data_IF_380446816842
#
_entry.id   IF_380446816842
#
_cell.length_a   1.000
_cell.length_b   1.000
_cell.length_c   1.000
_cell.angle_alpha   90.00
_cell.angle_beta   90.00
_cell.angle_gamma   90.00
#
_symmetry.space_group_name_H-M   'P 1'
#
loop_
_entity.id
_entity.type
_entity.pdbx_description
1 polymer ?
#
# COMPACT_ATOMS: atom_id res chain seq x y z
N UNK A 1 41.90 24.85 27.25
CA UNK A 1 41.03 25.32 26.14
C UNK A 1 40.59 26.66 26.52
N UNK A 2 41.12 27.87 25.48
CA UNK A 2 40.86 29.10 25.89
C UNK A 2 39.26 29.46 26.05
N UNK A 3 38.39 30.24 26.79
CA UNK A 3 36.99 30.87 26.31
C UNK A 3 36.82 30.88 24.71
N UNK A 4 38.00 31.47 24.06
CA UNK A 4 37.13 31.86 22.55
C UNK A 4 37.36 30.88 21.63
N UNK A 5 38.30 29.67 21.65
CA UNK A 5 37.46 28.25 21.13
C UNK A 5 36.74 27.82 21.51
N UNK A 6 35.69 27.76 22.98
CA UNK A 6 34.77 27.22 23.08
C UNK A 6 33.88 27.91 22.72
N UNK A 7 33.68 29.12 22.39
CA UNK A 7 32.52 30.21 21.41
C UNK A 7 32.94 29.99 20.84
N UNK A 8 33.83 29.60 20.09
CA UNK A 8 33.92 29.24 18.45
C UNK A 8 33.06 27.85 18.00
N UNK A 9 33.37 26.91 18.76
CA UNK A 9 33.17 25.61 18.63
C UNK A 9 31.48 25.14 18.86
N UNK A 10 30.88 26.16 20.04
CA UNK A 10 29.60 26.26 19.99
C UNK A 10 28.81 26.74 19.23
N UNK A 11 29.20 28.04 18.26
CA UNK A 11 29.01 28.60 16.93
C UNK A 11 29.18 27.97 15.77
N UNK A 12 30.04 26.71 16.11
CA UNK A 12 30.10 26.49 14.88
C UNK A 12 29.20 24.86 15.30
N UNK A 13 29.00 24.61 15.78
CA UNK A 13 27.84 23.98 16.32
C UNK A 13 26.71 24.06 15.46
N UNK A 14 25.93 25.29 16.17
CA UNK A 14 24.71 25.91 16.34
C UNK A 14 24.62 25.96 14.46
N UNK A 15 25.44 26.50 14.09
CA UNK A 15 25.39 26.77 12.26
C UNK A 15 25.45 25.57 12.29
N UNK A 16 26.02 24.63 12.10
CA UNK A 16 25.28 23.16 11.72
C UNK A 16 24.75 22.87 11.79
N UNK A 17 23.85 23.13 13.05
CA UNK A 17 22.89 22.49 13.40
C UNK A 17 21.28 23.29 12.19
N UNK A 18 21.76 24.56 11.94
CA UNK A 18 20.91 25.53 11.31
C UNK A 18 20.77 25.13 10.18
N UNK A 19 22.32 24.89 9.50
CA UNK A 19 22.13 24.46 8.01
C UNK A 19 21.09 23.02 8.11
N UNK A 20 21.56 22.07 8.73
CA UNK A 20 21.18 20.68 8.67
C UNK A 20 19.15 20.72 9.02
N UNK A 21 19.12 21.82 9.92
CA UNK A 21 17.04 22.10 9.99
C UNK A 21 16.50 22.66 8.85
N UNK A 22 16.95 23.56 7.62
CA UNK A 22 17.04 24.42 6.85
C UNK A 22 17.52 23.71 5.59
N UNK A 23 17.91 22.80 5.83
CA UNK A 23 18.37 21.62 4.28
C UNK A 23 17.47 21.51 3.51
N UNK A 24 17.24 22.34 2.43
CA UNK A 24 16.20 22.03 1.42
C UNK A 24 15.71 20.69 1.12
N UNK A 25 14.58 19.98 0.69
CA UNK A 25 14.69 18.78 0.03
C UNK A 25 15.20 18.56 -0.95
N UNK A 26 14.69 19.23 -2.10
CA UNK A 26 15.68 19.12 -3.42
C UNK A 26 16.64 19.17 -3.50
N UNK A 27 17.60 19.57 -2.02
CA UNK A 27 18.85 19.35 -2.26
C UNK A 27 19.27 17.95 -1.54
N UNK A 28 18.51 17.45 -0.60
CA UNK A 28 18.60 16.14 -0.10
C UNK A 28 18.61 14.75 -1.40
N UNK A 29 17.49 14.79 -2.10
CA UNK A 29 17.42 14.23 -3.24
C UNK A 29 18.03 14.25 -3.94
N UNK A 30 19.32 15.07 -4.52
CA UNK A 30 19.86 14.90 -5.22
C UNK A 30 21.15 13.57 -4.42
N UNK A 31 21.36 13.39 -3.44
CA UNK A 31 22.12 11.88 -2.39
C UNK A 31 21.25 10.89 -3.20
N UNK A 32 19.90 10.90 -3.25
CA UNK A 32 18.61 9.53 -2.95
C UNK A 32 19.22 9.10 -4.58
N UNK A 33 19.61 7.48 -4.80
CA UNK A 33 19.42 6.93 -5.72
C UNK A 33 17.47 6.31 -5.96
N UNK A 34 17.28 6.91 -7.03
CA UNK A 34 15.54 6.38 -6.79
C UNK A 34 15.84 5.22 -7.56
N UNK A 35 14.99 4.25 -7.36
CA UNK A 35 14.71 3.05 -8.44
C UNK A 35 14.46 3.06 -9.58
N UNK A 36 14.50 2.40 -10.40
CA UNK A 36 14.38 2.79 -12.33
C UNK A 36 13.24 2.28 -12.24
N UNK A 37 12.60 3.72 -13.19
CA UNK A 37 11.17 3.91 -13.51
C UNK A 37 10.62 4.55 -12.56
N UNK A 38 11.16 5.16 -11.11
CA UNK A 38 10.38 6.44 -10.24
C UNK A 38 10.94 7.57 -10.72
N UNK A 39 10.24 8.70 -10.71
CA UNK A 39 10.45 9.77 -11.60
C UNK A 39 9.73 10.72 -10.18
N UNK A 40 10.45 11.80 -9.96
CA UNK A 40 9.64 12.68 -8.76
C UNK A 40 9.98 14.44 -9.39
N UNK A 41 8.74 14.68 -9.07
CA UNK A 41 8.52 16.07 -9.72
C UNK A 41 7.77 17.25 -9.12
N UNK A 42 8.33 18.34 -9.15
CA UNK A 42 7.69 19.79 -7.93
C UNK A 42 7.84 19.61 -6.45
N UNK A 43 9.34 19.11 -6.09
CA UNK A 43 9.69 18.99 -4.93
C UNK A 43 9.63 20.25 -3.89
N UNK A 44 8.93 20.58 -3.25
CA UNK A 44 9.05 21.19 -1.97
C UNK A 44 9.34 21.35 -0.81
N UNK A 45 9.62 22.10 0.02
CA UNK A 45 10.02 22.41 1.52
C UNK A 45 11.88 22.12 2.00
N UNK A 46 11.70 21.17 3.42
CA UNK A 46 12.48 20.94 3.42
C UNK A 46 12.82 19.07 3.61
N UNK A 47 14.03 18.89 4.34
CA UNK A 47 14.33 17.36 4.67
C UNK A 47 13.30 16.76 5.51
N UNK A 48 13.16 17.91 6.55
CA UNK A 48 12.14 17.14 7.73
C UNK A 48 10.30 17.05 7.75
N UNK A 49 10.21 18.57 6.34
CA UNK A 49 8.92 18.46 6.14
C UNK A 49 8.53 19.01 4.64
N UNK A 50 8.56 18.52 3.45
CA UNK A 50 8.08 19.17 2.44
C UNK A 50 7.49 17.92 1.77
N UNK A 51 6.82 18.45 0.60
CA UNK A 51 5.74 17.96 -0.34
C UNK A 51 6.51 17.50 -1.86
N UNK A 52 5.80 16.69 -2.29
CA UNK A 52 6.17 16.20 -3.83
C UNK A 52 4.71 16.27 -4.62
N UNK A 53 5.03 17.12 -5.97
CA UNK A 53 3.28 17.57 -6.49
C UNK A 53 3.30 16.19 -6.95
N UNK A 54 4.20 15.58 -8.17
CA UNK A 54 3.91 13.99 -8.36
C UNK A 54 5.03 13.16 -8.45
N UNK A 55 4.48 11.89 -8.05
CA UNK A 55 5.62 11.08 -8.14
C UNK A 55 5.08 9.82 -9.35
N UNK A 56 6.01 9.89 -9.99
CA UNK A 56 5.71 8.38 -11.17
C UNK A 56 6.39 7.86 -11.31
N UNK A 57 5.74 6.40 -10.40
CA UNK A 57 6.65 4.90 -10.56
C UNK A 57 5.87 3.95 -11.92
N UNK A 58 6.35 3.83 -12.76
CA UNK A 58 5.78 3.45 -13.80
C UNK A 58 4.98 3.89 -14.53
N UNK A 59 3.49 3.28 -14.54
CA UNK A 59 2.38 3.45 -15.20
C UNK A 59 1.57 4.15 -13.53
N UNK A 60 1.71 4.29 -12.88
CA UNK A 60 0.92 4.94 -11.29
C UNK A 60 1.69 6.33 -11.26
N UNK A 61 0.61 7.23 -10.91
CA UNK A 61 1.13 8.31 -11.14
C UNK A 61 0.31 8.98 -9.57
N UNK A 62 1.00 9.59 -8.40
CA UNK A 62 0.83 10.21 -7.15
C UNK A 62 1.09 11.42 -7.16
N UNK A 63 0.08 12.11 -7.22
CA UNK A 63 0.18 13.36 -6.52
C UNK A 63 -0.13 14.10 -4.97
N UNK A 64 0.20 15.31 -4.77
CA UNK A 64 0.04 15.79 -3.55
C UNK A 64 1.06 14.67 -2.08
N UNK A 65 2.12 14.29 -2.50
CA UNK A 65 2.85 13.18 -1.70
C UNK A 65 3.28 14.33 -0.67
N UNK A 66 2.70 14.30 0.92
CA UNK A 66 3.38 14.79 1.90
C UNK A 66 4.52 13.99 2.72
N UNK A 67 5.55 14.29 3.13
CA UNK A 67 6.11 14.04 4.60
C UNK A 67 6.62 14.64 5.12
N UNK A 68 6.88 14.06 6.77
CA UNK A 68 7.35 14.70 7.73
C UNK A 68 8.08 13.79 8.96
N UNK A 69 9.36 13.72 9.08
CA UNK A 69 10.47 13.23 9.28
C UNK A 69 9.99 13.90 10.73
N UNK A 70 10.21 12.62 12.04
CA UNK A 70 10.30 12.68 13.79
C UNK A 70 11.59 12.70 14.04
N UNK A 71 12.33 14.10 13.96
CA UNK A 71 13.84 14.36 14.57
C UNK A 71 14.18 13.33 15.75
N UNK A 72 13.11 13.61 16.89
CA UNK A 72 13.15 12.58 18.16
C UNK A 72 13.65 11.20 17.85
N UNK A 73 13.33 10.78 16.90
CA UNK A 73 13.39 9.50 16.63
C UNK A 73 14.66 8.83 15.92
N UNK A 74 15.71 10.14 15.54
CA UNK A 74 16.87 9.80 15.19
C UNK A 74 17.72 9.82 16.66
N UNK A 75 17.44 10.29 17.93
CA UNK A 75 17.78 10.28 18.81
C UNK A 75 18.06 8.77 19.67
N UNK A 76 16.79 8.02 19.20
CA UNK A 76 16.72 6.72 19.39
C UNK A 76 17.19 5.56 18.23
N UNK A 77 17.92 6.40 17.39
CA UNK A 77 18.66 5.76 15.93
C UNK A 77 17.66 5.27 15.43
N UNK A 78 16.93 5.79 15.19
CA UNK A 78 15.55 5.39 13.97
C UNK A 78 15.39 6.48 13.26
N UNK A 79 15.25 6.30 12.07
CA UNK A 79 14.17 7.44 11.27
C UNK A 79 13.22 6.90 11.31
N UNK A 80 12.08 7.60 11.65
CA UNK A 80 10.92 7.77 11.27
C UNK A 80 10.48 8.78 10.29
N UNK A 81 9.40 8.46 10.02
CA UNK A 81 8.33 9.34 8.41
C UNK A 81 7.14 9.12 8.29
N UNK A 82 6.23 10.07 8.49
CA UNK A 82 5.11 9.67 8.31
C UNK A 82 5.18 10.18 6.67
N UNK A 83 3.99 10.08 5.99
CA UNK A 83 4.07 9.76 4.66
C UNK A 83 2.37 9.98 4.81
N UNK A 84 1.99 11.23 4.05
CA UNK A 84 0.14 11.24 3.48
C UNK A 84 0.04 11.35 1.87
N UNK A 85 -0.73 10.69 0.95
CA UNK A 85 -1.23 11.10 -0.30
C UNK A 85 -2.56 11.59 0.09
N UNK A 86 -2.24 12.57 -1.16
CA UNK A 86 -3.62 13.52 -0.86
C UNK A 86 -4.52 13.10 -2.18
N UNK A 87 -5.99 13.87 -1.61
CA UNK A 87 -6.86 13.40 -2.31
C UNK A 87 -7.04 14.11 -3.70
N UNK A 88 -6.72 13.74 -4.30
CA UNK A 88 -6.34 14.32 -6.45
C UNK A 88 -7.14 13.34 -6.78
N UNK A 89 -7.59 13.64 -8.05
CA UNK A 89 -8.84 12.63 -8.83
C UNK A 89 -7.87 11.71 -10.36
N UNK A 90 -6.65 12.11 -10.11
CA UNK A 90 -5.74 11.45 -10.36
C UNK A 90 -4.90 10.32 -9.60
N UNK A 91 -5.41 10.28 -8.34
CA UNK A 91 -4.62 9.24 -7.65
C UNK A 91 -4.94 8.51 -7.75
N UNK A 92 -4.54 7.23 -7.74
CA UNK A 92 -4.77 5.44 -7.60
C UNK A 92 -5.54 5.34 -6.29
N UNK A 93 -4.17 6.05 -5.09
CA UNK A 93 -4.28 6.01 -3.95
C UNK A 93 -4.29 6.99 -3.65
N UNK A 94 -5.23 6.83 -1.86
CA UNK A 94 -5.20 8.06 -1.08
C UNK A 94 -4.91 7.47 0.11
N UNK A 95 -4.21 8.36 1.22
CA UNK A 95 -4.01 8.03 2.52
C UNK A 95 -2.56 8.24 3.36
N UNK A 96 -2.03 7.33 4.18
CA UNK A 96 -0.83 7.20 4.04
C UNK A 96 -0.38 6.40 5.52
N UNK A 97 -0.02 6.89 6.25
CA UNK A 97 1.43 5.84 7.42
C UNK A 97 2.47 6.52 7.70
N UNK A 98 2.74 5.30 8.67
CA UNK A 98 4.43 5.78 9.44
C UNK A 98 5.28 4.88 8.76
N UNK A 99 6.54 5.56 8.26
CA UNK A 99 7.76 4.60 8.00
C UNK A 99 8.53 4.73 9.08
N UNK A 100 9.17 3.72 9.52
CA UNK A 100 10.26 3.53 10.50
C UNK A 100 11.30 2.89 10.37
N UNK A 101 12.49 3.15 10.20
CA UNK A 101 13.59 2.03 9.42
C UNK A 101 14.77 2.57 11.09
N UNK A 102 15.41 1.12 11.03
CA UNK A 102 16.39 1.01 12.21
C UNK A 102 17.44 -0.13 11.59
N UNK A 103 18.75 0.31 11.96
CA UNK A 103 19.39 -0.80 11.27
C UNK A 103 18.98 -1.33 10.17
N UNK A 104 18.65 -0.89 9.02
CA UNK A 104 18.24 -1.40 8.01
C UNK A 104 16.84 -2.41 7.79
N UNK A 105 16.40 -2.29 9.05
CA UNK A 105 15.02 -3.07 9.04
C UNK A 105 13.94 -1.86 8.61
N UNK A 106 13.15 -2.08 7.97
CA UNK A 106 11.83 -0.75 7.73
C UNK A 106 10.65 -1.57 8.27
N UNK A 107 9.90 -0.87 8.96
CA UNK A 107 8.58 -1.14 9.12
C UNK A 107 8.04 -0.21 8.94
N UNK A 108 6.43 -0.31 8.40
CA UNK A 108 5.40 0.45 8.30
C UNK A 108 4.51 0.34 9.71
N UNK A 109 3.57 1.47 9.73
CA UNK A 109 2.58 1.06 11.36
C UNK A 109 2.07 2.33 10.34
N UNK A 110 0.65 1.49 10.90
CA UNK A 110 -0.66 2.78 10.87
C UNK A 110 -1.10 3.51 9.32
N UNK A 111 -1.03 2.10 8.52
CA UNK A 111 -0.95 2.82 7.14
C UNK A 111 -2.30 2.64 6.68
N UNK A 112 -3.09 3.17 6.27
CA UNK A 112 -4.39 3.48 5.69
C UNK A 112 -4.16 3.79 4.36
N UNK A 113 -5.16 2.87 3.34
CA UNK A 113 -5.03 3.71 2.21
C UNK A 113 -6.39 3.05 1.56
N UNK A 114 -6.94 3.96 0.76
CA UNK A 114 -8.09 3.97 -0.05
C UNK A 114 -7.56 4.05 -1.46
N UNK A 115 -8.46 3.15 -2.39
CA UNK A 115 -8.51 3.13 -3.67
C UNK A 115 -10.09 2.91 -4.33
N UNK A 116 -10.53 3.09 -4.90
CA UNK A 116 -11.74 2.83 -6.11
C UNK A 116 -11.13 1.40 -7.13
N UNK A 117 -12.25 0.41 -6.78
CA UNK A 117 -11.74 -0.77 -7.34
C UNK A 117 -11.79 -1.14 -8.61
N UNK A 118 -12.21 0.47 -9.41
CA UNK A 118 -12.51 0.38 -10.77
C UNK A 118 -11.06 0.71 -11.22
N UNK A 119 -9.86 1.72 -10.73
CA UNK A 119 -9.00 2.06 -10.91
C UNK A 119 -8.12 0.66 -10.82
N UNK A 120 -8.28 0.57 -9.85
CA UNK A 120 -7.38 -1.10 -9.42
C UNK A 120 -7.31 -1.73 -10.60
N UNK A 121 -8.78 -2.11 -10.97
CA UNK A 121 -9.07 -3.21 -12.03
C UNK A 121 -8.32 -3.20 -13.09
N UNK A 122 -7.99 -1.50 -13.81
CA UNK A 122 -7.42 -1.10 -14.86
C UNK A 122 -5.42 -1.67 -15.14
N UNK A 123 -5.25 -1.69 -13.57
CA UNK A 123 -3.59 -2.45 -13.64
C UNK A 123 -3.54 -3.96 -13.20
N UNK A 124 -4.77 -4.64 -13.20
CA UNK A 124 -4.63 -6.07 -13.09
C UNK A 124 -3.51 -6.94 -13.85
N UNK A 125 -3.24 -8.05 -14.16
CA UNK A 125 -2.21 -8.40 -15.10
C UNK A 125 -3.77 -9.21 -15.73
N UNK A 126 -5.00 -9.76 -15.29
CA UNK A 126 -5.39 -10.24 -16.64
C UNK A 126 -7.04 -9.30 -16.20
N UNK A 127 -7.20 -8.44 -17.01
CA UNK A 127 -8.70 -7.98 -17.04
C UNK A 127 -9.96 -8.14 -16.81
N UNK A 128 -10.45 -8.25 -15.48
CA UNK A 128 -11.71 -9.00 -15.63
C UNK A 128 -12.43 -8.98 -16.31
N UNK A 129 -13.39 -9.65 -16.81
CA UNK A 129 -14.13 -9.81 -17.75
C UNK A 129 -15.84 -9.08 -17.60
N UNK A 130 -15.87 -8.69 -16.51
CA UNK A 130 -16.87 -7.72 -16.03
C UNK A 130 -16.30 -6.40 -15.48
N UNK A 131 -17.30 -5.43 -15.92
CA UNK A 131 -17.09 -4.09 -14.57
C UNK A 131 -17.44 -4.55 -13.22
N UNK A 132 -16.39 -3.56 -12.60
CA UNK A 132 -16.21 -3.66 -11.10
C UNK A 132 -16.42 -2.50 -10.72
N UNK A 133 -17.40 -2.04 -9.71
CA UNK A 133 -17.10 -1.26 -8.53
C UNK A 133 -17.05 -1.76 -7.30
N UNK A 134 -16.48 -0.66 -6.80
CA UNK A 134 -16.92 -0.62 -5.05
C UNK A 134 -15.31 -0.06 -4.76
N UNK A 135 -15.05 0.36 -3.35
CA UNK A 135 -14.30 1.05 -2.78
C UNK A 135 -13.61 0.40 -1.66
N UNK A 136 -11.90 0.21 -2.30
CA UNK A 136 -11.23 -0.95 -1.43
C UNK A 136 -9.87 0.06 -0.22
N UNK A 137 -10.23 -0.48 1.17
CA UNK A 137 -9.46 0.36 1.92
C UNK A 137 -8.40 -0.93 2.19
N UNK A 138 -7.25 -0.60 2.80
CA UNK A 138 -6.11 -0.94 3.36
C UNK A 138 -5.76 -1.16 4.75
N UNK A 139 -5.86 -1.25 5.76
CA UNK A 139 -5.25 -1.13 7.03
C UNK A 139 -4.43 -2.15 7.32
N UNK A 140 -3.17 -1.37 7.71
CA UNK A 140 -2.08 -2.12 8.19
C UNK A 140 -1.79 -1.37 9.40
N UNK A 141 -1.61 -2.44 10.32
CA UNK A 141 -1.21 -1.98 11.72
C UNK A 141 0.14 -2.13 11.91
N UNK A 142 0.59 -3.34 11.07
CA UNK A 142 2.09 -3.37 11.58
C UNK A 142 1.90 -4.48 10.01
N UNK A 143 3.86 -3.89 9.46
CA UNK A 143 4.06 -4.35 8.45
C UNK A 143 5.77 -4.27 9.17
N UNK A 144 6.56 -5.57 8.93
CA UNK A 144 8.26 -5.27 9.32
C UNK A 144 7.92 -6.39 7.84
N UNK A 145 8.88 -5.65 7.18
CA UNK A 145 9.86 -6.20 6.04
C UNK A 145 10.82 -7.34 6.11
N UNK A 146 10.80 -8.38 5.17
CA UNK A 146 11.86 -9.12 5.46
C UNK A 146 12.15 -9.75 4.33
N UNK A 147 12.76 -11.27 4.35
CA UNK A 147 12.59 -11.88 3.09
C UNK A 147 11.95 -13.49 3.15
N UNK A 148 11.13 -13.55 1.68
CA UNK A 148 11.51 -12.61 0.56
C UNK A 148 11.10 -11.15 0.62
N UNK A 149 9.58 -10.95 1.47
CA UNK A 149 9.07 -10.02 1.63
C UNK A 149 8.64 -9.65 3.04
N UNK A 150 8.24 -10.27 3.62
CA UNK A 150 7.66 -9.79 5.29
C UNK A 150 8.62 -10.81 6.48
N UNK A 151 8.38 -10.28 7.84
CA UNK A 151 8.73 -10.96 8.72
C UNK A 151 7.37 -10.97 9.76
N UNK A 152 7.00 -9.78 9.19
CA UNK A 152 5.76 -9.72 10.23
C UNK A 152 4.56 -9.14 9.56
N UNK A 153 3.49 -9.16 9.60
CA UNK A 153 2.36 -8.90 8.72
C UNK A 153 1.16 -8.27 9.68
N UNK A 154 0.54 -7.49 10.21
CA UNK A 154 -0.95 -7.71 10.88
C UNK A 154 -1.84 -6.60 10.36
N UNK A 155 -2.73 -6.72 9.35
CA UNK A 155 -3.71 -5.84 8.62
C UNK A 155 -4.71 -6.53 7.87
N UNK A 156 -5.30 -5.32 7.23
CA UNK A 156 -6.62 -6.16 6.57
C UNK A 156 -6.99 -4.99 5.65
N UNK A 157 -7.55 -5.78 4.41
CA UNK A 157 -8.11 -5.20 2.99
C UNK A 157 -10.08 -5.52 3.48
N UNK A 158 -10.20 -4.15 3.07
CA UNK A 158 -11.93 -4.59 3.13
C UNK A 158 -12.24 -3.96 1.89
N UNK A 159 -13.28 -4.52 0.82
CA UNK A 159 -13.70 -4.04 -0.45
C UNK A 159 -15.32 -3.68 -0.14
N UNK A 160 -15.49 -2.24 0.22
CA UNK A 160 -16.99 -1.88 0.55
C UNK A 160 -17.80 -1.48 -0.64
N UNK A 161 -19.29 -1.62 -0.45
CA UNK A 161 -20.17 -1.42 -1.46
C UNK A 161 -19.73 -1.90 -3.17
N UNK A 162 -19.65 -3.32 -2.62
CA UNK A 162 -18.83 -3.66 -4.25
C UNK A 162 -20.02 -4.21 -4.99
N UNK A 163 -19.82 -4.29 -6.47
CA UNK A 163 -20.62 -4.67 -7.25
C UNK A 163 -19.71 -5.28 -8.52
N UNK A 164 -20.78 -5.92 -9.55
CA UNK A 164 -20.30 -6.36 -10.33
C UNK A 164 -20.97 -6.20 -11.46
N UNK A 165 -20.75 -5.62 -12.47
CA UNK A 165 -21.84 -5.71 -13.59
C UNK A 165 -22.30 -6.44 -14.53
N UNK A 166 -23.32 -7.38 -14.74
CA UNK A 166 -23.74 -8.51 -15.31
C UNK A 166 -24.77 -8.32 -16.50
N UNK A 167 -24.32 -8.48 -17.67
CA UNK A 167 -25.61 -7.71 -18.62
C UNK A 167 -25.76 -6.38 -18.44
N UNK A 168 -26.94 -5.84 -18.48
CA UNK A 168 -27.28 -4.09 -18.32
C UNK A 168 -27.30 -4.04 -16.90
N UNK A 169 -27.40 -4.85 -15.96
CA UNK A 169 -27.50 -4.42 -14.41
C UNK A 169 -26.29 -4.83 -13.38
N UNK A 170 -26.12 -3.71 -12.50
CA UNK A 170 -25.18 -3.83 -11.09
C UNK A 170 -25.73 -4.82 -9.89
N UNK A 171 -24.87 -5.61 -9.73
CA UNK A 171 -25.34 -7.23 -8.89
C UNK A 171 -24.07 -6.76 -7.87
N UNK A 172 -25.28 -6.55 -6.24
CA UNK A 172 -24.35 -5.72 -5.56
C UNK A 172 -23.83 -7.63 -4.93
N UNK A 173 -22.05 -7.32 -4.74
CA UNK A 173 -21.42 -8.41 -4.10
C UNK A 173 -21.57 -8.06 -2.46
N UNK A 174 -21.63 -7.11 -1.86
CA UNK A 174 -21.78 -6.84 -0.24
C UNK A 174 -20.34 -6.16 -0.22
N UNK A 175 -19.81 -6.20 1.31
CA UNK A 175 -18.74 -6.11 1.86
C UNK A 175 -17.96 -7.50 1.82
N UNK A 176 -16.89 -7.19 1.02
CA UNK A 176 -15.72 -8.54 1.61
C UNK A 176 -14.62 -7.79 2.39
N UNK A 177 -13.93 -8.93 2.94
CA UNK A 177 -12.75 -8.73 3.86
C UNK A 177 -11.71 -9.76 3.67
N UNK A 178 -10.37 -9.23 3.83
CA UNK A 178 -9.70 -9.89 3.95
C UNK A 178 -8.77 -10.24 4.81
N UNK A 179 -7.95 -10.92 5.70
CA UNK A 179 -7.05 -10.77 6.80
C UNK A 179 -5.27 -10.79 6.13
N UNK A 180 -4.83 -9.97 6.17
CA UNK A 180 -3.15 -9.85 5.99
C UNK A 180 -2.73 -10.78 7.27
N UNK A 181 -1.59 -11.47 6.51
CA UNK A 181 -0.33 -12.19 7.40
C UNK A 181 0.69 -12.06 6.72
N UNK A 182 1.77 -13.05 7.60
CA UNK A 182 3.33 -12.92 6.96
C UNK A 182 3.31 -14.45 7.57
N UNK A 183 3.69 -15.75 6.20
CA UNK A 183 4.23 -17.01 6.71
C UNK A 183 5.11 -17.15 6.07
N UNK A 184 6.21 -17.70 6.74
CA UNK A 184 7.81 -18.12 5.54
C UNK A 184 8.26 -16.93 5.19
N UNK A 185 7.86 -15.80 4.99
CA UNK A 185 8.47 -15.05 4.78
C UNK A 185 7.32 -14.35 3.19
N UNK A 186 6.25 -14.97 3.15
CA UNK A 186 5.61 -14.41 2.58
C UNK A 186 4.51 -13.70 2.77
N UNK A 187 3.50 -12.49 2.37
CA UNK A 187 2.27 -12.13 2.51
C UNK A 187 1.33 -12.88 2.14
N UNK A 188 0.83 -13.22 2.94
CA UNK A 188 -0.92 -13.78 2.98
C UNK A 188 -2.14 -13.27 2.83
N UNK A 189 -3.26 -13.23 2.48
CA UNK A 189 -4.50 -12.67 2.53
C UNK A 189 -5.36 -13.74 2.24
N UNK A 190 -6.11 -13.75 2.92
CA UNK A 190 -7.18 -15.15 3.34
C UNK A 190 -8.36 -14.31 3.59
N UNK A 191 -9.24 -14.53 2.39
CA UNK A 191 -10.47 -13.75 2.43
C UNK A 191 -11.76 -14.17 3.64
N UNK A 192 -12.14 -13.58 4.40
CA UNK A 192 -13.17 -13.90 5.80
C UNK A 192 -14.53 -14.17 4.62
N UNK A 193 -15.22 -15.12 5.63
CA UNK A 193 -16.36 -15.67 5.46
C UNK A 193 -17.50 -14.55 4.98
N UNK A 194 -17.94 -15.10 3.99
CA UNK A 194 -18.91 -13.81 3.10
C UNK A 194 -20.24 -14.47 2.61
N UNK A 195 -21.33 -13.63 2.37
CA UNK A 195 -22.39 -14.05 2.17
C UNK A 195 -22.68 -14.42 0.38
N UNK A 196 -21.62 -14.21 -0.32
CA UNK A 196 -21.20 -14.89 -2.17
C UNK A 196 -20.80 -16.26 -1.67
N UNK A 197 -20.67 -16.91 -0.34
CA UNK A 197 -20.10 -18.32 -1.14
C UNK A 197 -18.13 -18.04 -1.05
N UNK A 198 -18.14 -17.65 -1.49
CA UNK A 198 -16.51 -17.18 -1.84
C UNK A 198 -15.58 -17.10 -0.84
N UNK A 199 -14.69 -18.59 -1.05
CA UNK A 199 -13.56 -18.75 -0.20
C UNK A 199 -12.05 -17.89 -1.16
N UNK A 200 -11.13 -17.53 -0.76
CA UNK A 200 -9.82 -17.15 -1.13
C UNK A 200 -8.80 -17.02 -0.36
N UNK A 201 -7.61 -17.94 -0.73
CA UNK A 201 -6.50 -18.05 -0.10
C UNK A 201 -5.59 -17.14 -1.25
N UNK A 202 -4.35 -16.29 -0.73
CA UNK A 202 -3.56 -15.69 -1.53
C UNK A 202 -1.95 -15.86 -0.95
N UNK A 203 -0.89 -16.14 -1.42
CA UNK A 203 0.45 -15.55 -0.64
C UNK A 203 1.20 -14.59 -1.73
N UNK A 204 1.79 -13.86 -1.57
CA UNK A 204 2.99 -13.01 -2.72
C UNK A 204 4.38 -12.61 -2.12
N UNK A 205 5.02 -12.93 -2.66
CA UNK A 205 6.23 -12.21 -3.00
C UNK A 205 6.46 -11.03 -3.94
N UNK A 206 8.19 -10.59 -3.72
CA UNK A 206 8.35 -9.45 -4.95
C UNK A 206 8.08 -9.65 -6.31
N UNK A 207 8.02 -10.98 -6.85
CA UNK A 207 8.12 -11.42 -7.63
C UNK A 207 7.00 -12.39 -8.43
N UNK A 208 6.14 -13.77 -7.61
CA UNK A 208 5.31 -14.29 -7.53
C UNK A 208 4.10 -14.21 -6.59
N UNK A 209 3.20 -14.09 -7.29
CA UNK A 209 1.41 -14.31 -6.69
C UNK A 209 0.92 -15.46 -6.97
N UNK A 210 0.31 -15.78 -5.89
CA UNK A 210 0.02 -17.56 -5.88
C UNK A 210 -1.12 -17.70 -4.93
N UNK A 211 -2.20 -18.25 -5.62
CA UNK A 211 -3.35 -18.67 -4.49
C UNK A 211 -4.39 -19.23 -5.08
N UNK A 212 -5.61 -19.61 -4.60
CA UNK A 212 -6.71 -20.43 -4.87
C UNK A 212 -7.89 -19.46 -4.34
N UNK A 213 -8.98 -19.95 -5.11
CA UNK A 213 -10.23 -19.39 -4.45
C UNK A 213 -11.16 -20.51 -4.81
N UNK A 214 -12.49 -20.46 -4.38
CA UNK A 214 -13.25 -21.38 -4.62
C UNK A 214 -14.79 -20.40 -4.23
N UNK A 215 -15.93 -21.10 -5.19
CA UNK A 215 -17.08 -19.83 -5.23
C UNK A 215 -17.93 -21.64 -5.08
N UNK A 216 -18.88 -21.34 -3.55
CA UNK A 216 -19.99 -22.28 -3.58
C UNK A 216 -21.35 -21.79 -3.60
N UNK A 217 -22.06 -22.73 -3.63
CA UNK A 217 -23.55 -22.25 -3.58
C UNK A 217 -24.00 -21.50 -2.04
N UNK A 218 -24.33 -20.11 -2.31
CA UNK A 218 -24.66 -19.46 -0.93
C UNK A 218 -26.03 -19.21 -1.03
N UNK A 219 -27.00 -19.73 -0.20
CA UNK A 219 -28.39 -18.94 -0.26
C UNK A 219 -29.00 -17.66 0.10
N UNK A 220 -27.29 -16.64 0.91
CA UNK A 220 -27.51 -15.77 1.07
C UNK A 220 -26.93 -14.88 0.07
N UNK A 221 -26.33 -15.13 -0.99
CA UNK A 221 -26.35 -14.61 -2.22
C UNK A 221 -26.93 -14.32 -3.30
N UNK A 222 -26.90 -12.95 -3.83
CA UNK A 222 -27.64 -12.12 -5.12
C UNK A 222 -28.48 -13.28 -6.38
N UNK A 223 -29.91 -13.24 -6.24
CA UNK A 223 -30.46 -14.40 -7.20
C UNK A 223 -30.06 -14.64 -8.76
N UNK A 224 -29.50 -13.42 -9.34
CA UNK A 224 -28.36 -13.18 -10.08
C UNK A 224 -27.14 -14.00 -10.04
N UNK A 225 -26.79 -14.10 -8.96
CA UNK A 225 -25.13 -14.61 -8.82
C UNK A 225 -25.12 -16.21 -8.23
N UNK A 226 -26.59 -16.78 -8.03
CA UNK A 226 -26.72 -18.25 -7.26
C UNK A 226 -27.11 -18.72 -8.74
N UNK A 227 -28.07 -17.68 -9.41
CA UNK A 227 -28.24 -18.24 -10.95
C UNK A 227 -26.73 -18.65 -12.01
N UNK A 228 -25.71 -17.89 -11.80
CA UNK A 228 -24.93 -17.63 -12.38
C UNK A 228 -23.76 -19.09 -12.13
N UNK A 229 -23.41 -18.87 -11.10
CA UNK A 229 -22.84 -20.05 -9.89
C UNK A 229 -23.60 -21.47 -10.70
N UNK A 230 -24.53 -21.47 -10.75
CA UNK A 230 -25.31 -22.84 -10.88
C UNK A 230 -25.25 -23.33 -12.12
N UNK A 231 -24.92 -22.13 -13.21
CA UNK A 231 -24.58 -22.20 -14.81
C UNK A 231 -23.13 -22.94 -15.34
N UNK A 232 -22.56 -22.66 -13.81
CA UNK A 232 -20.76 -22.93 -14.04
C UNK A 232 -20.92 -23.94 -13.97
N UNK A 233 -19.88 -24.96 -14.43
CA UNK A 233 -19.39 -26.50 -15.02
C UNK A 233 -19.19 -26.93 -13.29
N UNK A 234 -19.61 -27.93 -13.24
CA UNK A 234 -18.54 -28.74 -12.07
C UNK A 234 -17.12 -28.48 -11.46
N UNK A 235 -16.34 -28.48 -12.58
CA UNK A 235 -14.65 -27.83 -12.65
C UNK A 235 -14.53 -26.53 -11.67
N UNK A 236 -15.54 -25.62 -12.62
CA UNK A 236 -14.96 -24.17 -12.02
C UNK A 236 -15.91 -23.70 -10.57
N UNK A 237 -16.55 -25.29 -10.34
CA UNK A 237 -17.41 -24.44 -8.96
C UNK A 237 -16.00 -25.10 -7.51
N UNK A 238 -14.95 -25.77 -8.37
CA UNK A 238 -13.61 -26.41 -7.35
C UNK A 238 -12.64 -25.60 -7.03
N UNK A 239 -11.92 -25.73 -6.06
CA UNK A 239 -10.68 -24.89 -6.23
C UNK A 239 -9.89 -24.59 -7.12
N UNK A 240 -9.79 -23.60 -7.77
CA UNK A 240 -9.60 -22.78 -8.71
C UNK A 240 -7.77 -22.20 -7.99
N UNK A 241 -6.41 -22.66 -9.25
CA UNK A 241 -5.30 -21.91 -8.57
C UNK A 241 -5.04 -21.09 -9.40
N UNK A 242 -4.34 -20.29 -9.25
CA UNK A 242 -3.54 -19.17 -10.60
C UNK A 242 -2.47 -18.97 -9.25
N UNK A 243 -1.25 -19.04 -10.83
CA UNK A 243 0.06 -18.59 -10.29
C UNK A 243 0.35 -17.26 -11.08
N UNK A 244 0.86 -16.36 -11.06
CA UNK A 244 1.10 -15.04 -11.65
C UNK A 244 2.59 -14.86 -11.05
N UNK A 245 3.20 -14.55 -12.17
CA UNK A 245 4.83 -13.82 -12.05
C UNK A 245 4.91 -12.24 -12.47
N UNK A 246 5.18 -10.91 -12.00
CA UNK A 246 5.15 -10.09 -11.95
C UNK A 246 6.46 -9.60 -12.83
#
# INVERSE_FOLDING_TARGET
>A
MSKKVLWALTALVVFMVFLLVSMPARFALQFVELPTGVQVGGVSGTLWRGEVDAVRADEIMLRDVQWRVRPLALLGGQLQLDVTIGEHVENLLVGGGTLAIRSAQVRVRDMRLEARLTDLAAYAPQPSPFPLRGDVQLQLTNLVLGQPLCNEVQGRVELQGGAMQVGPTWEELGDLQAVLGCEDGWLTAELMPNTLGLTAFMRMDMQHAQGEFQISESAQAPRSLRNLVAMLPTQARRVQRFSVRF
#
